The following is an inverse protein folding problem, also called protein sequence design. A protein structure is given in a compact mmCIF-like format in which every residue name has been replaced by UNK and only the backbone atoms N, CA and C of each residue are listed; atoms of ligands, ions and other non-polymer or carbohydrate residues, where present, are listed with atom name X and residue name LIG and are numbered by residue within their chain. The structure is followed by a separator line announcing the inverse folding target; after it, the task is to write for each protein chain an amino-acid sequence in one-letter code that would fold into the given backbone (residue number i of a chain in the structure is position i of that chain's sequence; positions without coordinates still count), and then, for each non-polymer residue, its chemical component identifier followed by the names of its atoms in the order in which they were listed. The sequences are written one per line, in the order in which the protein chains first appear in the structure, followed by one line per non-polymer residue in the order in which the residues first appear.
data_IF_263549153716
#
_entry.id   IF_263549153716
#
_cell.length_a   1.000
_cell.length_b   1.000
_cell.length_c   1.000
_cell.angle_alpha   90.00
_cell.angle_beta   90.00
_cell.angle_gamma   90.00
#
_symmetry.space_group_name_H-M   'P 1'
#
loop_
_entity.id
_entity.type
_entity.pdbx_description
1 polymer ?
#
# COMPACT_ATOMS: atom_id res chain seq x y z
N UNK A 1 29.03 -7.05 -10.86
CA UNK A 1 29.43 -6.02 -11.88
C UNK A 1 29.38 -4.71 -11.39
N UNK A 2 30.71 -3.97 -11.42
CA UNK A 2 30.37 -2.77 -11.46
C UNK A 2 29.85 -2.04 -12.50
N UNK A 3 29.04 -1.31 -12.71
CA UNK A 3 28.44 -0.14 -13.80
C UNK A 3 29.56 0.23 -14.81
N UNK A 4 29.64 -0.16 -16.26
CA UNK A 4 30.63 0.32 -16.72
C UNK A 4 31.03 1.77 -17.40
N UNK A 5 31.94 2.58 -17.06
CA UNK A 5 32.37 3.83 -17.11
C UNK A 5 31.03 4.27 -18.11
N UNK A 6 30.91 3.71 -19.09
CA UNK A 6 29.77 3.79 -20.57
C UNK A 6 28.54 3.95 -19.91
N UNK A 7 27.87 3.88 -18.95
CA UNK A 7 26.65 4.41 -18.58
C UNK A 7 26.65 5.79 -17.71
N UNK A 8 26.12 6.61 -18.66
CA UNK A 8 25.94 7.87 -18.39
C UNK A 8 25.03 8.53 -17.44
N UNK A 9 24.03 7.67 -17.57
CA UNK A 9 22.44 8.25 -16.74
C UNK A 9 21.77 6.67 -17.04
N UNK A 10 20.98 6.62 -16.16
CA UNK A 10 19.73 5.48 -16.10
C UNK A 10 18.26 6.13 -15.98
N UNK A 11 17.50 5.11 -16.72
CA UNK A 11 15.72 5.37 -16.55
C UNK A 11 15.25 4.34 -15.92
N UNK A 12 14.84 4.15 -14.74
CA UNK A 12 14.71 3.34 -13.91
C UNK A 12 12.74 3.55 -13.56
N UNK A 13 11.95 2.24 -14.09
CA UNK A 13 10.69 2.36 -13.83
C UNK A 13 10.02 1.04 -13.65
N UNK A 14 9.68 1.13 -12.43
CA UNK A 14 9.11 0.21 -11.52
C UNK A 14 9.65 -1.58 -11.06
N UNK A 15 11.24 -0.93 -11.39
CA UNK A 15 12.11 -2.24 -11.12
C UNK A 15 11.93 -2.60 -9.94
N UNK A 16 11.71 -4.45 -9.78
CA UNK A 16 11.75 -4.96 -8.42
C UNK A 16 13.07 -5.72 -8.24
N UNK A 17 13.88 -4.81 -7.59
CA UNK A 17 15.13 -4.97 -6.78
C UNK A 17 15.19 -6.16 -5.82
N UNK A 18 14.08 -6.36 -4.97
CA UNK A 18 13.99 -7.35 -4.20
C UNK A 18 12.60 -8.29 -4.54
N UNK A 19 12.64 -9.30 -5.05
CA UNK A 19 11.89 -10.46 -5.43
C UNK A 19 10.66 -10.44 -4.42
N UNK A 20 11.20 -10.94 -2.96
CA UNK A 20 10.22 -11.16 -1.80
C UNK A 20 9.36 -10.30 -1.92
N UNK A 21 9.80 -8.63 -1.60
CA UNK A 21 8.59 -7.84 -1.43
C UNK A 21 7.95 -7.63 -3.06
N UNK A 22 8.16 -8.10 -3.89
CA UNK A 22 7.10 -8.15 -5.71
C UNK A 22 6.20 -9.11 -4.85
N UNK A 23 6.60 -10.53 -4.44
CA UNK A 23 5.40 -11.02 -4.26
C UNK A 23 4.61 -10.86 -3.20
N UNK A 24 5.16 -10.63 -1.72
CA UNK A 24 4.47 -10.12 -0.47
C UNK A 24 4.38 -8.95 0.23
N UNK A 25 3.37 -8.46 0.73
CA UNK A 25 3.70 -7.27 1.19
C UNK A 25 3.26 -7.60 2.86
N UNK A 26 4.49 -7.65 4.16
CA UNK A 26 4.39 -7.75 5.16
C UNK A 26 3.86 -9.27 5.77
N UNK A 27 4.09 -10.00 4.74
CA UNK A 27 3.84 -11.45 5.07
C UNK A 27 2.83 -11.79 4.11
N UNK A 28 1.82 -11.09 4.02
CA UNK A 28 0.61 -11.82 3.27
C UNK A 28 0.90 -11.59 1.33
N UNK A 29 0.62 -12.64 0.79
CA UNK A 29 0.65 -12.55 -0.22
C UNK A 29 0.34 -11.57 -1.43
N UNK A 30 0.46 -11.18 -2.30
CA UNK A 30 0.01 -10.06 -3.45
C UNK A 30 -0.77 -11.61 -4.39
N UNK A 31 -2.06 -11.65 -4.35
CA UNK A 31 -2.24 -12.77 -4.96
C UNK A 31 -2.78 -12.37 -6.19
N UNK A 32 -3.12 -11.23 -6.63
CA UNK A 32 -4.07 -10.15 -7.38
C UNK A 32 -2.46 -10.66 -8.57
N UNK A 33 -1.30 -10.05 -8.22
CA UNK A 33 0.06 -9.87 -8.72
C UNK A 33 0.23 -11.46 -9.62
N UNK A 34 0.58 -11.97 -8.59
CA UNK A 34 1.50 -13.22 -8.23
C UNK A 34 1.70 -14.34 -9.15
N UNK A 35 -0.32 -14.75 -8.95
CA UNK A 35 -0.52 -16.12 -9.44
C UNK A 35 -0.75 -15.23 -10.92
N UNK A 36 -1.46 -14.73 -11.86
CA UNK A 36 -1.63 -14.26 -12.93
C UNK A 36 0.08 -14.38 -13.72
N UNK A 37 0.74 -13.40 -12.85
CA UNK A 37 2.12 -13.24 -13.73
C UNK A 37 2.70 -15.11 -13.78
N UNK A 38 2.97 -15.45 -12.45
CA UNK A 38 3.45 -16.80 -12.78
C UNK A 38 2.94 -17.90 -13.20
N UNK A 39 1.37 -17.57 -13.31
CA UNK A 39 0.53 -17.98 -14.76
C UNK A 39 0.70 -18.02 -15.64
N UNK A 40 1.00 -16.79 -16.54
CA UNK A 40 1.91 -16.63 -17.86
C UNK A 40 3.14 -17.50 -18.17
N UNK A 41 3.63 -17.94 -17.33
CA UNK A 41 4.94 -18.48 -17.20
C UNK A 41 4.70 -19.79 -18.06
N UNK A 42 3.69 -20.64 -18.22
CA UNK A 42 2.93 -21.78 -18.44
C UNK A 42 1.88 -21.74 -19.28
N UNK A 43 1.10 -20.99 -19.65
CA UNK A 43 0.00 -20.80 -20.38
C UNK A 43 -0.76 -18.94 -20.73
N UNK A 44 -1.09 -18.57 -21.83
CA UNK A 44 -1.29 -17.40 -22.33
C UNK A 44 -2.95 -17.24 -20.63
N UNK A 45 -2.70 -16.02 -20.54
CA UNK A 45 -3.68 -15.60 -19.57
C UNK A 45 -5.68 -15.64 -20.44
N UNK A 46 -5.14 -15.68 -21.73
CA UNK A 46 -6.70 -15.91 -22.27
C UNK A 46 -7.24 -17.25 -21.49
N UNK A 47 -6.45 -17.94 -21.08
CA UNK A 47 -7.13 -19.53 -20.21
C UNK A 47 -6.86 -19.11 -18.66
N UNK A 48 -6.64 -18.16 -18.00
CA UNK A 48 -6.77 -17.68 -16.63
C UNK A 48 -8.51 -16.79 -16.46
N UNK A 49 -8.72 -18.17 -15.47
CA UNK A 49 -9.86 -17.53 -14.55
C UNK A 49 -10.24 -17.61 -13.45
N UNK A 50 -9.69 -16.19 -12.85
CA UNK A 50 -9.78 -15.37 -11.21
C UNK A 50 -10.62 -16.28 -10.96
N UNK A 51 -12.12 -16.35 -11.45
CA UNK A 51 -12.97 -16.96 -10.43
C UNK A 51 -12.74 -18.13 -9.83
N UNK A 52 -11.92 -18.72 -10.30
CA UNK A 52 -11.64 -20.23 -10.07
C UNK A 52 -10.81 -20.28 -9.36
N UNK A 53 -9.31 -19.76 -9.87
CA UNK A 53 -8.17 -19.57 -9.35
C UNK A 53 -7.48 -19.08 -7.80
N UNK A 54 -8.06 -17.52 -7.84
CA UNK A 54 -8.25 -17.09 -6.79
C UNK A 54 -9.09 -17.60 -5.63
N UNK A 55 -9.44 -18.27 -5.43
CA UNK A 55 -10.55 -19.04 -5.11
C UNK A 55 -10.07 -20.38 -4.53
N UNK A 56 -8.71 -21.00 -5.02
CA UNK A 56 -8.66 -22.71 -4.74
C UNK A 56 -8.35 -22.57 -3.51
N UNK A 57 -8.65 -23.89 -2.90
CA UNK A 57 -7.91 -23.83 -1.15
C UNK A 57 -7.77 -25.93 -1.75
N UNK A 58 -6.35 -25.89 -1.15
CA UNK A 58 -5.33 -24.97 -0.66
C UNK A 58 -4.76 -24.48 -2.35
N UNK A 59 -4.23 -22.91 -1.80
CA UNK A 59 -3.71 -22.13 -2.82
C UNK A 59 -2.73 -22.44 -3.47
N UNK A 60 -1.84 -23.80 -2.83
CA UNK A 60 -0.62 -24.17 -3.84
C UNK A 60 -0.95 -24.98 -4.80
N UNK A 61 -2.91 -25.42 -4.80
CA UNK A 61 -3.16 -26.29 -6.06
C UNK A 61 -3.46 -25.22 -7.68
N UNK A 62 -3.81 -23.93 -7.15
CA UNK A 62 -4.00 -23.16 -8.16
C UNK A 62 -3.15 -23.34 -9.82
N UNK A 63 -1.56 -23.89 -9.28
CA UNK A 63 -0.88 -24.27 -10.53
C UNK A 63 -0.13 -25.30 -9.84
N UNK A 64 -0.55 -26.55 -10.23
CA UNK A 64 0.03 -28.00 -10.09
C UNK A 64 1.88 -27.50 -10.05
N UNK A 65 2.54 -28.41 -8.87
CA UNK A 65 3.73 -28.42 -9.19
C UNK A 65 4.43 -28.75 -10.43
N UNK A 66 3.77 -29.94 -10.75
CA UNK A 66 4.42 -30.21 -12.26
C UNK A 66 4.07 -29.56 -13.58
N UNK A 67 3.26 -28.39 -13.57
CA UNK A 67 3.12 -27.16 -14.24
C UNK A 67 3.95 -26.17 -13.63
N UNK A 68 4.52 -25.58 -12.76
CA UNK A 68 5.35 -24.53 -12.90
C UNK A 68 5.74 -24.79 -10.96
N UNK A 69 7.01 -25.75 -11.06
CA UNK A 69 7.36 -25.90 -9.35
C UNK A 69 7.52 -24.29 -8.72
N UNK A 70 7.67 -22.95 -9.12
CA UNK A 70 7.80 -22.17 -8.90
C UNK A 70 7.01 -21.46 -7.46
N UNK A 71 5.61 -22.05 -8.42
CA UNK A 71 4.38 -21.66 -7.74
C UNK A 71 4.36 -22.24 -6.24
N UNK A 72 4.42 -23.52 -6.28
CA UNK A 72 4.71 -23.76 -4.61
C UNK A 72 5.98 -24.11 -4.23
N UNK A 73 7.04 -23.81 -4.51
CA UNK A 73 7.92 -22.91 -4.04
C UNK A 73 7.68 -21.66 -3.17
N UNK A 74 7.39 -20.40 -4.09
CA UNK A 74 7.14 -19.38 -3.78
C UNK A 74 5.90 -19.56 -1.81
N UNK A 75 5.01 -20.61 -2.43
CA UNK A 75 4.01 -20.32 -1.25
C UNK A 75 4.68 -21.23 -0.01
N UNK A 76 5.32 -21.93 -0.18
CA UNK A 76 6.20 -23.09 0.82
C UNK A 76 7.39 -21.99 1.65
N UNK A 77 7.80 -21.32 0.84
CA UNK A 77 9.53 -20.57 1.18
C UNK A 77 8.69 -18.95 1.82
N UNK A 78 7.52 -18.86 1.73
CA UNK A 78 6.89 -17.70 2.02
C UNK A 78 7.45 -16.31 1.70
N UNK A 79 7.62 -14.95 2.57
CA UNK A 79 8.33 -14.20 2.52
C UNK A 79 9.82 -13.83 2.77
N UNK A 80 10.33 -15.18 3.33
CA UNK A 80 11.85 -15.55 3.78
C UNK A 80 13.02 -15.25 2.94
N UNK A 81 13.74 -14.27 3.32
CA UNK A 81 15.00 -13.16 2.30
C UNK A 81 15.90 -14.25 1.80
N UNK A 82 16.12 -15.71 2.38
CA UNK A 82 16.79 -16.87 2.30
C UNK A 82 16.74 -17.50 0.90
N UNK A 83 15.27 -17.82 0.38
CA UNK A 83 14.61 -18.51 -0.48
C UNK A 83 15.36 -17.60 -1.93
N UNK A 84 14.84 -15.74 -1.50
CA UNK A 84 14.72 -14.72 -2.18
C UNK A 84 16.08 -14.09 -2.57
N UNK A 85 16.96 -13.79 -2.07
CA UNK A 85 18.25 -13.76 -1.65
C UNK A 85 19.34 -14.08 -3.45
N UNK A 86 19.12 -15.11 -3.83
CA UNK A 86 20.17 -15.93 -4.75
C UNK A 86 19.32 -14.82 -6.32
N UNK A 87 18.30 -14.15 -6.16
CA UNK A 87 17.96 -13.39 -7.36
C UNK A 87 17.71 -11.75 -6.76
N UNK A 88 18.27 -11.16 -6.15
CA UNK A 88 17.85 -10.08 -5.51
C UNK A 88 19.01 -9.38 -5.76
N UNK A 89 18.60 -8.04 -6.75
CA UNK A 89 19.36 -6.77 -7.15
C UNK A 89 19.98 -5.80 -5.88
N UNK A 90 19.64 -5.85 -4.60
CA UNK A 90 19.47 -4.92 -4.25
C UNK A 90 21.44 -4.58 -3.48
N UNK A 91 22.47 -5.52 -3.76
CA UNK A 91 23.77 -5.37 -3.58
C UNK A 91 23.86 -4.32 -4.95
N UNK A 92 23.88 -4.39 -6.21
CA UNK A 92 23.91 -4.02 -7.30
C UNK A 92 23.34 -2.50 -7.19
N UNK A 93 22.32 -1.74 -6.74
CA UNK A 93 21.53 -0.98 -5.89
C UNK A 93 22.43 0.29 -5.48
N UNK A 94 22.95 -0.29 -4.38
CA UNK A 94 23.55 -0.26 -3.02
C UNK A 94 24.85 0.51 -3.94
N UNK A 95 25.49 0.05 -4.28
CA UNK A 95 26.87 0.28 -5.30
C UNK A 95 26.77 0.90 -7.03
N UNK A 96 25.31 0.99 -7.07
CA UNK A 96 25.27 2.20 -8.06
C UNK A 96 25.69 3.47 -8.09
N UNK A 97 26.55 4.45 -9.02
CA UNK A 97 27.46 5.53 -8.93
C UNK A 97 26.56 6.61 -9.89
N UNK A 98 25.22 5.78 -10.31
CA UNK A 98 24.90 6.78 -12.42
C UNK A 98 23.76 7.78 -11.67
N UNK A 99 23.37 8.61 -12.06
CA UNK A 99 22.78 9.45 -12.42
C UNK A 99 21.26 8.61 -12.75
N UNK A 100 20.30 8.88 -11.85
CA UNK A 100 18.81 8.18 -12.27
C UNK A 100 17.66 8.77 -11.95
N UNK A 101 16.61 8.32 -13.27
CA UNK A 101 15.43 9.00 -13.09
C UNK A 101 14.40 7.68 -12.85
N UNK A 102 13.49 8.20 -11.61
CA UNK A 102 12.99 6.88 -11.28
C UNK A 102 11.43 7.52 -11.67
N UNK A 103 10.73 6.67 -11.51
CA UNK A 103 8.73 6.68 -12.55
C UNK A 103 8.23 5.72 -11.32
N UNK A 104 7.57 6.32 -10.31
CA UNK A 104 6.05 5.14 -9.50
C UNK A 104 5.06 6.09 -10.07
N UNK A 105 3.97 4.84 -9.75
CA UNK A 105 2.68 5.36 -9.98
C UNK A 105 1.77 4.77 -8.41
N UNK A 106 0.86 6.57 -7.90
CA UNK A 106 0.24 5.69 -6.73
C UNK A 106 -0.49 4.86 -6.45
N UNK A 107 -0.94 3.72 -8.00
CA UNK A 107 -2.04 3.01 -7.91
C UNK A 107 -1.20 1.61 -8.59
N UNK A 108 0.49 1.57 -8.24
CA UNK A 108 1.35 0.85 -9.16
C UNK A 108 1.33 0.28 -7.65
N UNK A 109 0.66 -1.56 -7.88
CA UNK A 109 1.07 -2.31 -7.08
C UNK A 109 2.84 -2.65 -7.03
N UNK A 110 3.77 -2.07 -7.91
CA UNK A 110 5.01 -1.66 -7.57
C UNK A 110 5.70 -0.88 -7.01
N UNK A 111 4.84 0.12 -6.49
CA UNK A 111 5.41 1.57 -6.03
C UNK A 111 6.70 1.73 -5.07
N UNK A 112 6.44 0.34 -4.23
CA UNK A 112 7.56 0.20 -3.09
C UNK A 112 8.46 -0.20 -3.97
N UNK A 113 8.77 -1.00 -4.85
CA UNK A 113 9.57 -1.31 -6.18
C UNK A 113 10.35 0.23 -6.66
N UNK A 114 9.84 1.56 -6.38
CA UNK A 114 10.30 2.29 -6.80
C UNK A 114 11.11 3.03 -5.88
N UNK A 115 10.16 3.59 -4.61
CA UNK A 115 10.64 4.25 -3.72
C UNK A 115 11.69 3.47 -2.84
N UNK A 116 12.02 1.91 -2.40
CA UNK A 116 12.99 1.57 -1.83
C UNK A 116 14.30 2.20 -2.38
N UNK A 117 14.60 1.12 -3.50
CA UNK A 117 15.81 1.90 -4.49
C UNK A 117 16.15 2.97 -4.73
N UNK A 118 14.77 3.80 -4.67
CA UNK A 118 15.13 5.24 -5.23
C UNK A 118 16.20 5.93 -3.80
N UNK A 119 15.54 5.58 -2.69
CA UNK A 119 16.19 6.18 -0.99
C UNK A 119 17.50 5.69 -1.13
N UNK A 120 17.58 4.41 -1.31
CA UNK A 120 19.33 3.81 -1.19
C UNK A 120 19.83 4.33 -2.26
N UNK A 121 18.99 4.54 -3.54
CA UNK A 121 20.30 5.47 -4.61
C UNK A 121 21.05 7.01 -4.12
N UNK A 122 20.16 7.46 -3.28
CA UNK A 122 19.95 8.84 -3.22
C UNK A 122 21.37 9.25 -1.87
N UNK A 123 21.30 8.16 -1.11
CA UNK A 123 22.24 7.86 -0.21
C UNK A 123 24.24 7.33 -0.98
N UNK A 124 23.75 7.17 -2.64
CA UNK A 124 24.51 7.28 -2.97
C UNK A 124 25.87 7.99 -3.32
N UNK A 125 25.39 9.19 -3.61
CA UNK A 125 25.83 10.79 -3.79
C UNK A 125 25.38 10.95 -5.43
N UNK A 126 25.28 10.16 -6.05
CA UNK A 126 24.86 10.06 -7.31
C UNK A 126 23.99 10.93 -7.67
N UNK A 127 23.49 12.27 -8.62
CA UNK A 127 22.33 12.61 -9.11
C UNK A 127 20.93 12.09 -9.29
N UNK A 128 20.03 12.29 -8.06
CA UNK A 128 18.89 11.26 -8.43
C UNK A 128 17.51 12.10 -8.73
N UNK A 129 16.31 11.93 -9.40
CA UNK A 129 15.36 12.04 -9.39
C UNK A 129 14.14 11.25 -9.69
N UNK A 130 13.09 11.44 -8.80
CA UNK A 130 12.22 11.05 -8.33
C UNK A 130 10.84 11.75 -9.43
N UNK A 131 9.70 10.49 -10.15
CA UNK A 131 8.35 11.59 -10.42
C UNK A 131 8.07 10.26 -10.20
N UNK A 132 6.01 10.71 -9.08
CA UNK A 132 5.63 10.17 -9.06
C UNK A 132 4.18 10.49 -9.60
N UNK A 133 3.86 9.90 -10.26
CA UNK A 133 2.52 10.21 -11.01
C UNK A 133 1.12 9.48 -10.36
N UNK A 134 -0.31 9.83 -10.92
CA UNK A 134 -1.61 9.31 -10.54
C UNK A 134 -1.53 8.06 -11.05
N UNK A 135 -0.84 7.23 -11.67
CA UNK A 135 -0.29 6.27 -12.27
C UNK A 135 -0.67 4.75 -11.77
N UNK A 136 -1.28 3.95 -12.12
CA UNK A 136 -1.18 2.44 -12.04
C UNK A 136 0.11 2.13 -12.76
N UNK A 137 0.72 0.23 -12.44
CA UNK A 137 1.34 -0.19 -13.63
C UNK A 137 1.87 0.25 -14.97
N UNK A 138 0.51 -0.19 -15.86
CA UNK A 138 0.51 0.20 -16.66
C UNK A 138 0.58 1.63 -17.48
N UNK A 139 0.18 2.88 -16.59
CA UNK A 139 0.42 4.40 -16.64
C UNK A 139 2.07 4.34 -16.68
N UNK A 140 2.36 3.77 -15.72
CA UNK A 140 3.91 4.18 -15.41
C UNK A 140 4.79 3.86 -16.55
N UNK A 141 4.26 2.66 -16.86
CA UNK A 141 5.57 1.94 -18.34
C UNK A 141 4.81 2.47 -19.94
N UNK A 142 3.87 3.20 -19.58
CA UNK A 142 3.55 3.60 -21.03
C UNK A 142 2.51 3.33 -21.64
N UNK A 143 1.17 3.05 -20.89
CA UNK A 143 -0.49 3.05 -21.33
C UNK A 143 -1.34 4.02 -21.06
N UNK A 144 -2.41 4.36 -21.57
CA UNK A 144 -3.03 5.51 -22.30
C UNK A 144 -3.96 5.47 -21.09
N UNK A 145 -3.19 5.69 -20.03
CA UNK A 145 -4.83 5.39 -19.18
C UNK A 145 -5.00 7.28 -18.31
N UNK A 146 -5.77 7.66 -19.01
CA UNK A 146 -6.35 9.49 -18.11
C UNK A 146 -6.89 9.02 -17.10
N UNK A 147 -7.65 7.81 -16.93
CA UNK A 147 -8.80 7.80 -15.63
C UNK A 147 -7.80 6.42 -14.56
N UNK A 148 -7.81 6.78 -13.47
CA UNK A 148 -7.53 6.10 -12.47
C UNK A 148 -8.55 5.45 -11.63
N UNK A 149 -8.98 4.54 -11.56
CA UNK A 149 -10.37 4.23 -10.96
C UNK A 149 -11.48 4.66 -11.56
N UNK A 150 -12.48 5.46 -10.89
CA UNK A 150 -13.52 6.69 -11.16
C UNK A 150 -12.86 7.66 -11.42
N UNK A 151 -11.43 7.83 -11.51
CA UNK A 151 -11.01 9.55 -11.24
C UNK A 151 -10.63 9.68 -12.55
N UNK A 152 -10.73 10.84 -13.44
CA UNK A 152 -9.79 11.43 -14.47
C UNK A 152 -9.17 12.44 -13.85
N UNK A 153 -7.65 12.56 -14.61
CA UNK A 153 -6.80 13.25 -13.44
C UNK A 153 -6.05 14.48 -15.21
N UNK A 154 -6.99 13.62 -16.21
CA UNK A 154 -6.80 14.46 -17.67
C UNK A 154 -5.26 14.13 -18.04
N UNK A 155 -4.98 14.79 -19.38
CA UNK A 155 -3.83 15.12 -20.33
C UNK A 155 -2.63 14.98 -19.09
N UNK A 156 -2.45 15.41 -17.74
CA UNK A 156 -1.37 15.22 -17.19
C UNK A 156 -1.17 14.16 -16.53
N UNK A 157 -1.76 13.09 -16.12
CA UNK A 157 -1.81 11.54 -16.27
C UNK A 157 -0.51 10.98 -17.04
N UNK A 158 -0.68 11.36 -18.23
CA UNK A 158 0.43 11.35 -18.96
C UNK A 158 0.86 10.83 -20.19
N UNK A 159 -0.47 10.23 -21.06
CA UNK A 159 -0.64 9.54 -22.03
C UNK A 159 -1.68 10.01 -23.23
N UNK A 160 -1.59 9.35 -24.61
CA UNK A 160 -3.04 9.75 -25.67
C UNK A 160 -2.86 8.08 -26.14
N UNK A 161 -4.19 7.95 -26.28
CA UNK A 161 -4.86 6.55 -26.72
C UNK A 161 -4.09 6.63 -27.85
N UNK A 162 -3.05 5.24 -28.12
CA UNK A 162 -2.77 4.34 -29.51
C UNK A 162 -1.15 4.53 -29.21
N UNK A 163 -0.30 5.01 -27.84
CA UNK A 163 0.96 4.25 -28.03
C UNK A 163 1.48 5.50 -27.30
N UNK A 164 3.05 4.91 -27.44
CA UNK A 164 4.07 5.95 -25.94
C UNK A 164 4.19 7.12 -27.18
N UNK A 165 3.39 8.33 -26.49
CA UNK A 165 3.20 9.74 -26.95
C UNK A 165 4.47 9.79 -26.52
N UNK A 166 5.94 10.12 -27.50
CA UNK A 166 6.72 10.95 -27.39
C UNK A 166 6.60 12.46 -27.09
N UNK A 167 5.22 12.85 -27.08
CA UNK A 167 5.44 14.15 -26.11
C UNK A 167 4.32 14.31 -24.80
N UNK A 168 4.53 12.89 -24.17
CA UNK A 168 4.26 13.03 -23.08
C UNK A 168 4.75 13.61 -21.63
N UNK A 169 4.63 14.29 -20.98
CA UNK A 169 5.24 14.31 -19.81
C UNK A 169 6.02 13.87 -19.21
N UNK A 170 6.06 11.92 -19.45
CA UNK A 170 7.04 11.21 -18.91
C UNK A 170 8.13 11.07 -19.79
N UNK A 171 8.37 11.75 -21.44
CA UNK A 171 8.92 11.17 -22.14
C UNK A 171 9.55 12.77 -22.25
N UNK A 172 9.28 13.77 -22.07
CA UNK A 172 10.08 14.99 -21.61
C UNK A 172 10.57 15.31 -20.80
N UNK A 173 10.47 14.37 -19.87
CA UNK A 173 11.29 14.04 -18.33
C UNK A 173 12.24 13.33 -18.73
N UNK A 174 12.05 11.85 -19.71
CA UNK A 174 13.57 11.15 -19.99
C UNK A 174 14.18 11.74 -21.19
N UNK A 175 13.52 12.60 -21.80
CA UNK A 175 14.29 12.67 -23.11
C UNK A 175 15.81 14.37 -22.40
N UNK A 176 15.12 14.99 -21.28
CA UNK A 176 15.68 16.28 -20.93
C UNK A 176 16.63 15.44 -20.30
N UNK A 177 16.29 14.56 -19.13
CA UNK A 177 17.39 13.69 -18.20
C UNK A 177 18.36 13.13 -19.19
N UNK A 178 18.58 12.62 -20.06
CA UNK A 178 19.40 11.58 -21.15
C UNK A 178 20.26 12.70 -22.14
N UNK A 179 19.16 13.84 -22.15
CA UNK A 179 19.82 15.13 -23.61
C UNK A 179 21.08 15.69 -21.96
N UNK A 180 20.94 16.05 -20.72
CA UNK A 180 21.95 17.09 -20.19
C UNK A 180 22.58 15.30 -19.52
N UNK A 181 22.47 14.42 -18.74
CA UNK A 181 23.81 13.56 -18.67
C UNK A 181 24.16 12.80 -19.76
N UNK A 182 24.04 12.32 -20.88
CA UNK A 182 24.58 11.63 -21.90
C UNK A 182 25.15 12.56 -23.49
N UNK A 183 24.16 13.46 -23.60
CA UNK A 183 24.92 14.61 -24.65
C UNK A 183 25.67 15.86 -24.02
N UNK A 184 25.25 15.90 -23.02
CA UNK A 184 25.80 17.40 -21.85
C UNK A 184 25.28 18.86 -22.80
N UNK A 185 24.13 18.13 -23.13
CA UNK A 185 22.88 19.60 -24.02
C UNK A 185 21.99 19.39 -22.94
N UNK A 186 21.16 20.79 -22.77
CA UNK A 186 19.66 21.60 -22.07
C UNK A 186 20.55 21.76 -20.45
N UNK A 187 19.33 22.46 -20.09
CA UNK A 187 19.58 22.53 -18.76
C UNK A 187 19.60 21.48 -17.41
N UNK A 188 20.05 21.80 -16.55
CA UNK A 188 20.25 21.10 -15.48
C UNK A 188 19.66 20.32 -14.59
N UNK A 189 19.01 19.39 -15.02
CA UNK A 189 18.20 18.78 -13.97
C UNK A 189 18.36 19.08 -12.91
N UNK A 190 17.44 19.41 -12.05
CA UNK A 190 17.12 19.58 -10.30
C UNK A 190 18.16 18.04 -9.34
N UNK A 191 19.20 18.58 -9.04
CA UNK A 191 19.83 17.49 -8.08
C UNK A 191 18.66 16.87 -7.10
N UNK A 192 18.67 15.54 -7.10
CA UNK A 192 17.65 14.93 -5.93
C UNK A 192 16.53 15.72 -5.77
N UNK A 193 15.85 15.72 -6.64
CA UNK A 193 14.25 16.36 -6.94
C UNK A 193 13.26 15.41 -6.61
N UNK A 194 12.47 15.78 -6.32
CA UNK A 194 10.82 14.99 -6.66
C UNK A 194 10.08 15.57 -7.11
N UNK A 195 9.47 14.97 -7.78
CA UNK A 195 8.25 15.64 -8.25
C UNK A 195 7.08 14.80 -8.31
N UNK A 196 6.01 15.22 -7.16
CA UNK A 196 4.86 14.55 -7.36
C UNK A 196 3.40 14.68 -7.14
N UNK A 197 2.20 14.21 -7.91
CA UNK A 197 1.26 14.42 -8.18
C UNK A 197 0.61 14.13 -6.56
N UNK A 198 -0.20 15.26 -6.37
CA UNK A 198 -1.25 14.85 -5.55
C UNK A 198 -2.84 14.90 -6.03
N UNK A 199 -2.90 14.10 -5.44
CA UNK A 199 -4.50 13.29 -5.76
C UNK A 199 -5.42 14.43 -4.67
N UNK A 200 -6.98 13.90 -5.14
CA UNK A 200 -7.83 14.28 -4.18
C UNK A 200 -8.44 15.94 -4.78
N UNK A 201 -8.78 16.59 -3.69
CA UNK A 201 -9.15 17.59 -3.90
C UNK A 201 -8.31 18.58 -4.98
N UNK A 202 -8.35 19.17 -5.36
CA UNK A 202 -7.49 19.89 -5.99
C UNK A 202 -5.98 20.25 -6.83
N UNK A 203 -6.28 18.63 -7.72
CA UNK A 203 -5.23 17.57 -8.00
C UNK A 203 -3.82 18.48 -8.58
N UNK A 204 -3.01 18.25 -8.35
CA UNK A 204 -1.76 19.23 -9.00
C UNK A 204 -0.63 18.90 -8.56
N UNK A 205 0.30 19.17 -9.99
CA UNK A 205 1.92 18.78 -9.53
C UNK A 205 2.82 19.46 -8.21
N UNK A 206 3.48 19.10 -7.30
CA UNK A 206 4.74 19.55 -7.03
C UNK A 206 6.09 19.15 -7.00
N UNK A 207 6.86 19.99 -6.87
CA UNK A 207 8.56 19.76 -6.92
C UNK A 207 8.81 20.34 -5.35
N UNK A 208 9.64 18.71 -4.82
CA UNK A 208 9.88 18.47 -3.56
C UNK A 208 11.02 18.44 -3.54
N UNK A 209 12.22 19.17 -2.18
CA UNK A 209 13.14 18.26 -2.19
C UNK A 209 13.79 17.02 -1.69
N UNK A 210 13.15 16.57 -1.46
CA UNK A 210 13.12 14.91 -1.32
C UNK A 210 11.58 14.04 -0.95
N UNK A 211 11.58 12.84 -1.23
CA UNK A 211 10.99 12.54 -0.75
C UNK A 211 11.01 11.38 0.65
N UNK A 212 10.26 11.18 1.69
CA UNK A 212 8.94 11.53 1.99
C UNK A 212 9.41 13.59 2.03
N UNK A 213 7.82 13.93 1.74
CA UNK A 213 8.62 15.70 2.30
C UNK A 213 9.09 16.19 3.32
N UNK A 214 10.56 16.76 3.27
CA UNK A 214 11.30 17.29 4.35
C UNK A 214 10.63 17.67 5.55
N UNK A 215 9.43 19.03 5.09
CA UNK A 215 8.82 19.33 6.26
C UNK A 215 7.17 18.66 6.08
N UNK A 216 6.96 17.77 6.41
CA UNK A 216 5.85 16.98 6.65
C UNK A 216 5.89 16.72 7.67
N UNK A 217 5.37 16.95 8.85
CA UNK A 217 5.08 16.78 9.95
C UNK A 217 4.39 15.36 10.21
N UNK A 218 4.58 14.42 11.10
CA UNK A 218 4.03 13.30 11.43
C UNK A 218 2.32 14.15 12.08
N UNK A 219 1.12 13.91 11.70
CA UNK A 219 -0.01 13.29 12.01
C UNK A 219 -0.44 12.45 12.54
N UNK A 220 -0.47 12.60 14.00
CA UNK A 220 -1.25 11.64 15.06
C UNK A 220 -2.55 11.19 15.12
N UNK A 221 -2.97 10.25 15.10
CA UNK A 221 -4.53 10.53 15.07
C UNK A 221 -5.08 8.89 15.84
N UNK A 222 -6.11 9.51 17.11
CA UNK A 222 -6.16 8.00 17.55
C UNK A 222 -7.81 7.48 17.17
N UNK A 223 -7.79 6.43 17.30
CA UNK A 223 -8.97 5.46 16.83
C UNK A 223 -10.15 5.52 18.44
N UNK A 224 -11.05 5.84 18.53
CA UNK A 224 -11.70 5.38 19.19
C UNK A 224 -13.61 5.17 19.08
N UNK A 225 -14.19 4.47 19.87
CA UNK A 225 -15.10 3.73 19.74
C UNK A 225 -16.67 4.82 19.64
N UNK A 226 -17.33 4.60 19.13
CA UNK A 226 -18.46 5.41 18.94
C UNK A 226 -19.01 6.62 19.60
N UNK A 227 -18.94 5.21 20.77
CA UNK A 227 -19.51 5.93 22.32
C UNK A 227 -18.59 6.93 22.72
N UNK A 228 -17.63 7.43 22.60
CA UNK A 228 -16.68 8.25 23.12
C UNK A 228 -16.14 9.54 22.27
N UNK A 229 -17.62 9.69 21.66
CA UNK A 229 -17.08 11.12 20.66
C UNK A 229 -17.06 12.42 21.71
N UNK A 230 -17.02 12.15 23.02
CA UNK A 230 -16.44 12.96 23.69
C UNK A 230 -15.10 12.97 24.23
N UNK A 231 -14.28 12.47 24.02
CA UNK A 231 -12.67 12.45 24.28
C UNK A 231 -11.94 13.28 24.02
N UNK A 232 -12.14 14.38 25.05
CA UNK A 232 -10.95 15.22 25.41
C UNK A 232 -9.46 14.54 26.06
N UNK A 233 -8.52 14.94 24.96
CA UNK A 233 -7.06 14.36 26.11
C UNK A 233 -6.86 13.43 26.82
N UNK A 234 -6.11 12.27 26.50
CA UNK A 234 -4.79 12.11 27.46
C UNK A 234 -3.57 11.46 26.31
N UNK A 235 -2.62 11.65 26.59
CA UNK A 235 -1.58 10.84 26.01
C UNK A 235 -1.23 9.80 27.27
N UNK A 236 -1.71 8.51 27.28
CA UNK A 236 -1.22 7.43 27.91
C UNK A 236 -1.50 6.07 27.04
N UNK A 237 -0.18 5.45 27.29
CA UNK A 237 -0.14 4.14 26.47
C UNK A 237 -0.70 3.13 27.56
N UNK A 238 -1.42 2.40 27.36
CA UNK A 238 -2.43 1.27 27.88
C UNK A 238 -1.04 1.13 28.55
N UNK A 239 -1.11 0.78 29.73
CA UNK A 239 -0.29 -0.26 30.63
C UNK A 239 -1.11 -1.39 30.43
N UNK A 240 -0.26 -2.21 29.94
CA UNK A 240 -0.45 -3.52 29.61
C UNK A 240 -0.11 -4.66 30.49
N UNK A 241 -1.11 -4.24 31.88
CA UNK A 241 -0.49 -5.69 32.80
C UNK A 241 -1.29 -6.68 32.23
N UNK A 242 -0.65 -7.92 32.23
CA UNK A 242 -0.71 -9.25 31.98
C UNK A 242 -2.09 -9.78 32.49
N UNK A 243 -3.43 -9.17 32.52
CA UNK A 243 -4.75 -9.79 32.83
C UNK A 243 -5.46 -10.45 31.78
N UNK A 244 -5.30 -12.01 31.94
CA UNK A 244 -6.05 -12.28 30.76
C UNK A 244 -7.71 -11.55 30.49
N UNK A 245 -8.29 -11.26 29.55
CA UNK A 245 -9.46 -10.87 29.24
C UNK A 245 -10.51 -12.12 29.67
N UNK A 246 -10.76 -13.06 30.79
CA UNK A 246 -11.59 -13.84 30.28
C UNK A 246 -12.97 -12.98 31.96
N UNK A 247 -13.71 -11.79 30.76
CA UNK A 247 -15.29 -11.91 31.29
C UNK A 247 -15.40 -11.12 29.83
N UNK A 248 -16.25 -11.84 28.99
CA UNK A 248 -16.73 -11.98 28.03
C UNK A 248 -17.90 -11.09 27.90
N UNK A 249 -18.02 -9.80 27.72
CA UNK A 249 -19.79 -9.49 27.58
C UNK A 249 -19.48 -9.15 26.11
N UNK A 250 -19.72 -10.26 25.23
CA UNK A 250 -20.14 -9.78 23.67
C UNK A 250 -21.28 -8.77 23.52
N UNK A 251 -20.65 -7.52 23.38
CA UNK A 251 -21.33 -6.41 22.71
C UNK A 251 -21.85 -6.71 20.99
N UNK A 252 -23.24 -7.57 20.87
CA UNK A 252 -23.61 -7.54 19.82
C UNK A 252 -23.22 -6.49 18.46
N UNK A 253 -22.91 -6.52 17.59
CA UNK A 253 -22.35 -5.92 16.43
C UNK A 253 -23.29 -4.85 16.42
N UNK A 254 -23.18 -3.78 16.85
CA UNK A 254 -23.71 -2.50 16.22
C UNK A 254 -23.16 -1.60 15.04
N UNK A 255 -23.73 -1.12 14.10
CA UNK A 255 -22.65 -0.23 12.75
C UNK A 255 -22.61 1.02 13.40
N UNK A 256 -21.73 1.03 14.40
CA UNK A 256 -21.18 1.85 14.92
C UNK A 256 -19.86 2.67 14.08
N UNK A 257 -19.56 3.74 13.43
CA UNK A 257 -18.40 4.35 13.05
C UNK A 257 -17.58 4.87 14.23
N UNK A 258 -17.11 4.09 14.31
CA UNK A 258 -15.67 4.80 15.35
C UNK A 258 -14.96 6.41 15.10
N UNK A 259 -14.32 6.87 16.26
CA UNK A 259 -13.79 8.38 15.79
C UNK A 259 -12.66 8.04 15.48
N UNK A 260 -12.37 9.17 14.56
CA UNK A 260 -10.53 9.15 13.94
C UNK A 260 -10.33 10.64 14.99
N UNK A 261 -9.53 11.00 16.06
CA UNK A 261 -9.47 12.63 16.51
C UNK A 261 -7.75 12.39 16.56
N UNK A 262 -7.35 14.09 16.41
CA UNK A 262 -6.16 14.67 16.82
C UNK A 262 -6.50 14.86 17.89
N UNK A 263 -5.13 14.72 18.44
CA UNK A 263 -5.29 15.27 20.15
C UNK A 263 -3.57 16.70 19.72
N UNK A 264 -4.13 17.15 20.49
CA UNK A 264 -3.10 18.04 20.77
C UNK A 264 -2.27 17.94 21.69
N UNK A 265 -0.66 17.91 21.94
CA UNK A 265 -0.33 17.35 22.96
C UNK A 265 -0.22 18.36 24.09
N UNK A 266 -1.22 19.00 24.81
CA UNK A 266 -1.27 19.99 25.81
C UNK A 266 -2.32 19.70 26.69
N UNK A 267 -3.06 18.59 26.77
CA UNK A 267 -4.58 18.48 27.61
C UNK A 267 -4.24 17.47 29.03
N UNK A 268 -3.79 17.76 29.73
CA UNK A 268 -3.56 17.19 31.04
C UNK A 268 -5.00 17.11 32.04
N UNK A 269 -5.85 16.32 31.47
CA UNK A 269 -6.62 15.88 33.07
C UNK A 269 -6.98 14.45 33.00
N UNK A 270 -6.61 13.87 33.76
CA UNK A 270 -7.09 12.49 34.04
C UNK A 270 -8.55 11.91 34.26
N UNK A 271 -9.31 11.12 33.37
CA UNK A 271 -9.49 10.32 33.79
C UNK A 271 -9.29 8.47 32.72
N UNK A 272 -8.71 7.81 33.38
CA UNK A 272 -8.57 6.31 32.57
C UNK A 272 -9.59 6.00 31.37
N UNK A 273 -9.79 5.77 30.18
CA UNK A 273 -11.07 5.29 29.59
C UNK A 273 -10.54 3.80 29.96
N UNK A 274 -12.25 3.31 29.78
CA UNK A 274 -12.25 1.67 30.03
C UNK A 274 -12.14 1.73 28.53
N UNK A 275 -10.61 0.80 27.99
CA UNK A 275 -10.19 0.64 26.71
C UNK A 275 -11.71 0.06 25.67
N UNK A 276 -12.38 0.51 25.13
CA UNK A 276 -13.64 0.16 24.33
C UNK A 276 -13.18 -0.84 23.62
N UNK A 277 -13.13 -1.88 23.70
CA UNK A 277 -12.53 -3.06 22.27
C UNK A 277 -14.08 -3.11 21.65
N UNK A 278 -13.56 -2.76 20.30
CA UNK A 278 -14.70 -3.06 19.36
C UNK A 278 -14.14 -4.60 18.52
N UNK A 279 -14.94 -5.38 17.89
CA UNK A 279 -14.86 -6.69 17.22
C UNK A 279 -15.56 -6.65 15.81
N UNK A 280 -14.98 -7.94 15.20
CA UNK A 280 -15.41 -8.56 14.39
C UNK A 280 -15.66 -9.77 13.93
N UNK A 281 -16.33 -10.46 13.11
CA UNK A 281 -15.65 -11.78 12.66
C UNK A 281 -15.63 -12.14 11.56
N UNK A 282 -14.14 -12.55 10.91
CA UNK A 282 -13.52 -12.58 9.98
C UNK A 282 -13.71 -14.28 9.46
N UNK A 283 -14.72 -14.27 8.08
CA UNK A 283 -14.48 -15.00 7.19
C UNK A 283 -13.90 -15.30 6.07
N UNK A 284 -13.22 -16.40 6.21
CA UNK A 284 -12.04 -16.55 4.50
C UNK A 284 -13.32 -17.05 3.76
N UNK A 285 -13.92 -17.73 3.72
CA UNK A 285 -15.72 -18.00 2.22
C UNK A 285 -16.18 -16.53 2.06
N UNK A 286 -16.01 -15.96 2.54
CA UNK A 286 -16.12 -14.09 2.07
C UNK A 286 -15.75 -12.99 2.67
N UNK A 287 -14.41 -13.01 2.11
CA UNK A 287 -13.64 -12.06 2.10
C UNK A 287 -14.05 -10.36 2.09
N UNK A 288 -13.28 -9.47 2.45
CA UNK A 288 -13.68 -7.95 1.87
C UNK A 288 -12.85 -8.09 0.41
N UNK A 289 -14.07 -7.69 -0.78
CA UNK A 289 -13.61 -7.27 -1.97
C UNK A 289 -12.74 -6.03 -1.71
N UNK A 290 -11.57 -6.39 -2.85
CA UNK A 290 -10.87 -5.19 -3.89
C UNK A 290 -11.79 -4.55 -4.28
N UNK A 291 -11.79 -2.90 -4.12
CA UNK A 291 -12.71 -2.61 -4.77
C UNK A 291 -11.62 -1.06 -5.51
N UNK A 292 -10.33 -1.51 -5.65
CA UNK A 292 -9.77 -0.27 -6.45
C UNK A 292 -8.28 -0.47 -5.96
N UNK A 293 -7.48 0.77 -5.69
CA UNK A 293 -6.04 0.89 -4.76
C UNK A 293 -4.89 0.41 -5.93
N UNK A 294 -3.79 -0.03 -5.30
CA UNK A 294 -2.58 -0.61 -5.68
C UNK A 294 -2.69 -1.92 -6.70
N UNK A 295 -3.38 -1.72 -7.34
CA UNK A 295 -3.60 -3.07 -8.08
C UNK A 295 -3.28 -3.90 -9.67
N UNK A 296 -2.43 -4.41 -10.25
CA UNK A 296 -2.86 -5.02 -11.65
C UNK A 296 -3.74 -4.95 -12.64
N UNK A 297 -3.76 -3.72 -13.35
CA UNK A 297 -5.08 -3.63 -14.30
C UNK A 297 -4.87 -5.15 -15.58
N UNK A 298 -5.91 -5.73 -14.57
CA UNK A 298 -5.61 -7.35 -15.40
C UNK A 298 -7.62 -7.33 -15.45
N UNK A 299 -7.52 -7.50 -17.07
CA UNK A 299 -8.88 -6.85 -17.47
C UNK A 299 -10.15 -8.20 -17.34
N UNK A 300 -8.96 -9.60 -16.80
CA UNK A 300 -10.38 -10.68 -16.10
C UNK A 300 -10.96 -10.45 -14.89
N UNK A 301 -9.82 -9.97 -13.92
CA UNK A 301 -10.25 -9.45 -12.62
C UNK A 301 -11.45 -8.41 -12.30
N UNK A 302 -12.00 -7.73 -13.16
CA UNK A 302 -13.20 -6.97 -12.86
C UNK A 302 -12.42 -5.77 -11.94
N UNK A 303 -11.23 -5.75 -11.56
CA UNK A 303 -10.91 -4.64 -10.67
C UNK A 303 -9.84 -3.41 -11.68
N UNK A 304 -10.25 -2.26 -11.22
CA UNK A 304 -9.38 -1.27 -11.55
C UNK A 304 -8.36 -0.54 -10.71
N UNK A 305 -7.23 -0.28 -11.13
CA UNK A 305 -6.19 0.71 -10.41
C UNK A 305 -6.90 1.83 -10.17
N UNK A 306 -6.77 2.50 -8.99
CA UNK A 306 -7.05 3.51 -8.83
C UNK A 306 -8.07 3.97 -7.73
N UNK A 307 -8.55 5.73 -7.43
CA UNK A 307 -8.86 6.09 -6.22
C UNK A 307 -10.80 5.33 -6.60
N UNK A 308 -11.18 4.20 -6.63
CA UNK A 308 -12.29 3.69 -6.71
C UNK A 308 -13.04 3.67 -5.70
N UNK A 309 -14.18 3.90 -5.82
CA UNK A 309 -15.45 4.55 -4.44
C UNK A 309 -15.35 2.56 -4.14
N UNK A 310 -15.53 3.34 -2.88
CA UNK A 310 -15.28 1.98 -1.33
C UNK A 310 -16.86 1.80 -0.78
N UNK A 311 -16.83 0.64 -0.94
CA UNK A 311 -18.45 0.48 -0.10
C UNK A 311 -17.75 -0.56 1.11
N UNK A 312 -16.67 -0.83 1.23
CA UNK A 312 -16.30 -1.67 2.50
C UNK A 312 -16.61 -1.52 3.81
N UNK A 313 -17.27 0.10 4.19
CA UNK A 313 -17.83 0.33 5.35
C UNK A 313 -18.66 0.15 5.45
N UNK A 314 -19.69 -0.98 4.57
CA UNK A 314 -20.87 -1.24 4.95
C UNK A 314 -20.60 -3.06 5.32
N UNK A 315 -20.38 -3.41 5.07
CA UNK A 315 -19.85 -4.75 6.00
C UNK A 315 -19.65 -4.75 7.43
N UNK A 316 -20.35 -6.14 7.87
CA UNK A 316 -20.06 -6.71 9.58
C UNK A 316 -18.54 -6.03 9.85
N UNK A 317 -17.67 -7.33 9.39
CA UNK A 317 -16.58 -7.49 9.33
C UNK A 317 -15.21 -6.28 9.21
N UNK A 318 -15.69 -5.36 9.01
CA UNK A 318 -15.09 -3.79 8.62
C UNK A 318 -15.16 -3.33 9.93
N UNK A 319 -14.46 -2.33 10.71
CA UNK A 319 -14.30 -1.91 11.73
C UNK A 319 -14.30 -0.14 10.62
N UNK A 320 -14.72 0.94 11.04
CA UNK A 320 -14.63 2.08 9.96
C UNK A 320 -14.63 3.17 11.37
N UNK A 321 -13.67 4.10 11.04
CA UNK A 321 -13.33 5.61 11.96
C UNK A 321 -13.21 6.60 10.74
N UNK A 322 -13.99 7.63 11.19
CA UNK A 322 -14.53 8.89 10.83
C UNK A 322 -14.10 10.08 11.66
N UNK A 323 -12.46 11.22 10.67
CA UNK A 323 -12.59 11.90 11.27
C UNK A 323 -13.59 13.00 11.68
N UNK A 324 -13.43 13.83 12.49
CA UNK A 324 -14.57 15.36 12.12
C UNK A 324 -14.30 16.00 10.92
N UNK A 325 -15.39 16.50 10.04
CA UNK A 325 -15.14 17.19 9.21
C UNK A 325 -14.41 18.20 8.57
N UNK A 326 -13.60 18.47 8.02
CA UNK A 326 -12.49 19.19 7.61
C UNK A 326 -12.64 20.32 7.60
N UNK A 327 -12.69 21.12 7.96
CA UNK A 327 -13.00 22.91 7.73
C UNK A 327 -11.56 23.45 7.05
N UNK A 328 -10.65 22.94 6.95
CA UNK A 328 -9.33 23.41 5.57
C UNK A 328 -9.15 22.10 4.84
N UNK A 329 -8.32 22.10 3.73
CA UNK A 329 -7.46 20.84 3.31
C UNK A 329 -6.49 20.50 3.97
N UNK A 330 -6.24 19.49 4.28
CA UNK A 330 -5.70 18.58 4.58
C UNK A 330 -4.91 18.08 3.43
N UNK A 331 -3.51 18.22 3.19
CA UNK A 331 -2.40 17.67 2.55
C UNK A 331 -1.89 16.67 3.53
N UNK A 332 -1.41 15.36 2.76
CA UNK A 332 -0.45 14.50 3.29
C UNK A 332 0.41 13.98 2.30
N UNK A 333 1.88 13.92 2.32
CA UNK A 333 2.80 13.33 1.58
C UNK A 333 3.60 12.35 2.60
N UNK A 334 3.53 11.04 2.00
CA UNK A 334 4.21 10.33 2.44
C UNK A 334 3.90 9.12 2.58
N UNK A 335 4.50 7.87 3.65
CA UNK A 335 3.35 6.84 3.87
C UNK A 335 2.54 6.78 5.61
N UNK A 336 1.37 6.60 5.10
CA UNK A 336 0.63 6.18 6.98
C UNK A 336 1.02 4.91 7.41
N UNK A 337 0.90 4.98 9.17
CA UNK A 337 1.32 3.57 9.36
C UNK A 337 -0.29 3.40 10.65
N UNK A 338 -0.71 2.51 10.78
CA UNK A 338 -1.17 1.99 12.01
C UNK A 338 -0.95 1.10 13.07
N UNK A 339 -0.64 1.55 14.25
CA UNK A 339 -0.25 0.91 15.35
C UNK A 339 -1.47 0.40 15.89
N UNK A 340 -2.11 -0.78 15.48
CA UNK A 340 -3.15 -1.17 15.99
C UNK A 340 -2.82 -2.10 17.43
N UNK A 341 -3.34 -1.89 18.56
CA UNK A 341 -3.55 -3.53 19.43
C UNK A 341 -4.21 -4.48 19.36
N UNK A 342 -4.44 -5.00 18.80
CA UNK A 342 -5.94 -6.64 18.93
C UNK A 342 -5.64 -7.88 19.01
N UNK A 343 -5.64 -8.38 19.25
CA UNK A 343 -6.05 -9.82 19.47
C UNK A 343 -7.05 -10.97 18.54
N UNK A 344 -6.49 -12.34 18.11
CA UNK A 344 -7.61 -12.92 17.44
C UNK A 344 -7.58 -14.38 18.67
N UNK A 345 -9.06 -14.71 18.09
CA UNK A 345 -9.22 -16.67 19.00
C UNK A 345 -8.05 -17.38 18.22
N UNK A 346 -7.92 -17.26 17.29
CA UNK A 346 -7.31 -18.15 15.57
C UNK A 346 -5.81 -17.32 16.08
N UNK A 347 -4.60 -18.67 16.17
CA UNK A 347 -2.66 -18.76 16.00
C UNK A 347 -2.46 -17.69 14.95
N UNK A 348 -3.22 -17.19 13.75
CA UNK A 348 -2.87 -16.67 12.48
C UNK A 348 -4.02 -15.47 12.24
N UNK A 349 -4.11 -14.73 11.65
CA UNK A 349 -4.93 -13.72 11.07
C UNK A 349 -4.17 -13.19 10.24
N UNK A 350 -4.91 -12.42 9.45
CA UNK A 350 -4.48 -10.64 8.45
C UNK A 350 -5.00 -9.30 8.92
N UNK A 351 -4.22 -8.16 9.15
CA UNK A 351 -4.78 -6.79 9.62
C UNK A 351 -4.06 -5.81 8.76
N UNK A 352 -5.63 -5.22 7.95
CA UNK A 352 -5.66 -4.78 6.59
C UNK A 352 -6.39 -3.33 7.35
N UNK A 353 -5.52 -2.10 6.85
CA UNK A 353 -5.78 -0.95 7.34
C UNK A 353 -5.89 -0.12 5.68
N UNK A 354 -7.28 0.62 5.39
CA UNK A 354 -7.39 1.37 4.51
C UNK A 354 -7.63 2.62 4.81
N UNK A 355 -7.03 3.48 4.05
CA UNK A 355 -7.39 5.19 4.08
C UNK A 355 -7.94 5.76 3.08
N UNK A 356 -9.19 6.61 2.98
CA UNK A 356 -10.27 7.09 2.23
C UNK A 356 -10.41 8.54 2.57
N UNK A 357 -10.95 8.69 1.11
CA UNK A 357 -11.21 10.51 1.24
C UNK A 357 -12.70 10.24 1.09
N UNK A 358 -13.62 11.11 2.30
CA UNK A 358 -15.13 10.63 2.50
C UNK A 358 -15.42 11.95 1.78
N UNK A 359 -16.33 12.25 0.99
CA UNK A 359 -16.25 13.67 -0.21
C UNK A 359 -17.84 14.30 0.67
N UNK A 360 -17.85 15.19 0.65
CA UNK A 360 -19.08 16.28 1.25
C UNK A 360 -20.64 15.07 0.79
N UNK A 361 -20.43 14.35 -0.17
CA UNK A 361 -21.54 13.54 -0.74
C UNK A 361 -21.63 11.99 -0.11
N UNK A 362 -21.12 11.87 0.99
CA UNK A 362 -20.86 10.92 1.68
C UNK A 362 -19.84 9.66 0.55
N UNK A 363 -19.46 10.18 -0.13
CA UNK A 363 -18.78 8.74 -1.21
C UNK A 363 -17.46 8.63 -0.94
N UNK A 364 -16.77 7.50 -0.54
CA UNK A 364 -15.90 6.91 0.17
C UNK A 364 -15.04 6.57 -1.07
N UNK A 365 -13.59 7.06 -1.15
CA UNK A 365 -12.18 7.22 -2.43
C UNK A 365 -11.54 6.14 -1.58
N UNK A 366 -10.84 5.14 -2.23
CA UNK A 366 -9.66 4.90 -1.65
C UNK A 366 -8.37 5.66 -2.04
N UNK A 367 -7.59 5.91 -0.68
CA UNK A 367 -6.49 6.66 -1.20
C UNK A 367 -5.05 5.88 -0.86
N UNK A 368 -5.16 5.20 0.39
CA UNK A 368 -3.67 4.23 0.13
C UNK A 368 -4.40 2.90 1.41
N UNK A 369 -3.67 1.86 1.15
CA UNK A 369 -4.00 0.65 2.28
C UNK A 369 -2.52 -0.13 2.70
N UNK A 370 -2.73 -1.03 3.86
CA UNK A 370 -1.52 -1.70 4.08
C UNK A 370 -2.26 -3.03 4.56
N UNK A 371 -1.48 -3.96 4.71
CA UNK A 371 -1.64 -5.32 5.54
C UNK A 371 -0.51 -6.03 6.31
N UNK A 372 -0.58 -6.40 7.08
CA UNK A 372 0.21 -7.55 8.01
C UNK A 372 -0.19 -8.43 8.24
N UNK A 373 0.37 -9.59 8.05
CA UNK A 373 -0.18 -11.21 8.36
C UNK A 373 0.83 -11.49 9.93
N UNK A 374 -0.46 -11.83 10.96
CA UNK A 374 0.08 -11.63 12.09
C UNK A 374 1.21 -12.45 12.64
N UNK A 375 1.46 -13.93 11.60
CA UNK A 375 2.45 -15.00 12.46
C UNK A 375 4.25 -14.07 11.93
N UNK A 376 3.84 -12.86 11.05
CA UNK A 376 4.90 -12.10 10.67
C UNK A 376 5.18 -11.16 11.02
N UNK A 377 4.43 -10.82 12.02
CA UNK A 377 4.60 -8.92 12.62
C UNK A 377 6.16 -8.58 13.08
N UNK A 378 6.45 -9.54 13.56
CA UNK A 378 7.78 -9.39 14.14
C UNK A 378 9.39 -9.64 13.04
N UNK A 379 9.14 -10.19 12.32
CA UNK A 379 9.99 -10.36 11.30
C UNK A 379 9.84 -11.53 10.00
N UNK A 380 9.95 -11.00 8.67
CA UNK A 380 9.69 -11.74 7.71
C UNK A 380 10.51 -13.29 7.26
N UNK A 381 11.54 -13.46 8.06
CA UNK A 381 12.04 -14.43 7.87
C UNK A 381 11.72 -15.59 9.05
N UNK A 382 10.77 -15.34 9.99
CA UNK A 382 10.13 -16.61 11.05
C UNK A 382 9.29 -16.26 11.43
N UNK A 383 8.31 -17.49 11.25
CA UNK A 383 6.95 -17.24 12.16
C UNK A 383 6.99 -16.98 13.11
N UNK A 384 6.14 -16.47 13.81
CA UNK A 384 5.82 -16.07 15.01
C UNK A 384 3.89 -15.85 15.50
N UNK A 385 3.35 -17.10 15.56
CA UNK A 385 1.89 -17.53 15.76
C UNK A 385 1.55 -16.74 17.12
N UNK A 386 0.48 -16.49 17.00
CA UNK A 386 -0.27 -15.91 18.08
C UNK A 386 -1.05 -16.44 19.19
N UNK A 387 -1.34 -16.33 20.72
CA UNK A 387 -1.70 -17.05 21.55
C UNK A 387 -3.04 -16.79 21.55
N UNK A 388 -4.33 -17.46 21.14
CA UNK A 388 -5.65 -16.96 21.06
C UNK A 388 -5.87 -16.24 22.29
N UNK A 389 -6.43 -14.86 21.94
CA UNK A 389 -6.74 -14.07 22.88
C UNK A 389 -6.11 -13.13 23.80
N UNK A 390 -4.54 -13.73 23.65
CA UNK A 390 -3.64 -12.66 23.72
C UNK A 390 -3.52 -10.99 22.60
N UNK A 391 -3.00 -9.64 23.64
CA UNK A 391 -2.94 -8.52 22.92
C UNK A 391 -2.03 -8.28 21.83
N UNK A 392 -1.22 -8.15 20.75
CA UNK A 392 -0.12 -7.77 20.46
C UNK A 392 -0.37 -6.31 19.64
N UNK A 393 1.19 -6.39 19.97
CA UNK A 393 1.01 -4.60 18.73
C UNK A 393 1.38 -5.15 17.15
N UNK A 394 0.12 -4.63 16.54
CA UNK A 394 0.48 -4.44 15.10
C UNK A 394 1.20 -3.28 14.32
N UNK A 395 1.65 -3.26 13.68
CA UNK A 395 2.38 -2.09 12.80
C UNK A 395 1.46 -2.25 11.07
N UNK A 396 0.66 -1.84 10.93
CA UNK A 396 0.14 -2.21 9.57
C UNK A 396 1.11 -0.27 8.69
N UNK A 397 1.80 -0.70 7.73
CA UNK A 397 2.68 0.54 6.74
C UNK A 397 1.56 0.17 5.88
N UNK A 398 1.12 1.33 5.26
CA UNK A 398 0.45 2.10 4.48
C UNK A 398 1.49 1.82 3.02
N UNK A 399 0.92 1.91 1.67
CA UNK A 399 2.27 2.27 0.17
C UNK A 399 1.64 4.20 0.53
N UNK A 400 3.25 4.37 0.48
CA UNK A 400 3.32 5.46 0.02
C UNK A 400 2.15 6.57 -0.83
N UNK A 401 1.67 8.26 -0.62
CA UNK A 401 0.90 8.96 -1.18
C UNK A 401 1.04 10.26 -1.45
N UNK A 402 0.32 11.22 -2.08
CA UNK A 402 0.87 12.33 -1.69
C UNK A 402 -1.31 12.64 -2.20
N UNK A 403 -1.72 13.23 -1.15
CA UNK A 403 -3.08 13.27 -1.51
C UNK A 403 -3.45 14.73 -0.52
N UNK A 404 -5.08 15.38 -0.98
CA UNK A 404 -5.54 16.30 -0.49
C UNK A 404 -6.89 16.20 -0.27
N UNK A 405 -7.20 15.95 0.90
CA UNK A 405 -8.97 16.21 1.13
C UNK A 405 -9.11 17.36 1.42
N UNK A 406 -10.81 17.59 0.81
CA UNK A 406 -11.06 18.40 0.43
C UNK A 406 -11.84 19.42 1.96
N UNK A 407 -11.63 20.89 2.04
CA UNK A 407 -13.05 20.98 3.17
C UNK A 407 -14.34 20.77 2.90
N UNK A 408 -15.11 20.19 3.81
CA UNK A 408 -16.14 19.25 4.21
C UNK A 408 -15.86 18.15 3.80
N UNK A 409 -14.95 17.41 3.74
CA UNK A 409 -14.51 15.90 3.26
C UNK A 409 -14.15 15.06 4.97
N UNK A 410 -14.12 14.47 5.12
CA UNK A 410 -13.33 13.55 6.03
C UNK A 410 -12.30 12.39 5.78
N UNK A 411 -11.51 12.12 6.93
CA UNK A 411 -10.45 10.89 6.53
C UNK A 411 -10.83 9.61 7.29
N UNK A 412 -11.52 9.17 6.44
CA UNK A 412 -11.92 7.81 6.81
C UNK A 412 -10.87 6.66 6.95
N UNK A 413 -10.29 5.82 8.05
CA UNK A 413 -9.59 4.57 8.01
C UNK A 413 -10.37 3.35 8.26
N UNK A 414 -10.71 2.24 7.36
CA UNK A 414 -10.94 1.42 7.66
C UNK A 414 -10.21 -0.06 8.16
N UNK A 415 -10.59 -0.90 9.05
CA UNK A 415 -9.79 -2.08 9.77
C UNK A 415 -10.56 -3.67 10.14
N UNK A 416 -9.73 -4.47 8.84
CA UNK A 416 -10.48 -5.43 8.54
C UNK A 416 -9.00 -6.47 8.30
N UNK A 417 -9.86 -8.03 8.20
CA UNK A 417 -8.45 -9.06 8.14
C UNK A 417 -8.91 -9.35 6.76
N UNK A 418 -9.11 -9.07 5.88
CA UNK A 418 -9.11 -9.17 4.03
C UNK A 418 -9.07 -7.91 3.40
N UNK A 419 -8.21 -8.18 2.03
CA UNK A 419 -8.55 -7.21 1.03
C UNK A 419 -8.73 -8.04 -0.03
N UNK A 420 -9.46 -9.04 -0.76
CA UNK A 420 -9.04 -10.11 -1.75
C UNK A 420 -9.92 -9.55 -3.04
N UNK A 421 -9.37 -9.58 -3.86
CA UNK A 421 -8.20 -10.85 -4.37
C UNK A 421 -6.73 -10.34 -4.20
N UNK A 422 -6.57 -8.83 -3.74
CA UNK A 422 -5.44 -8.28 -4.24
C UNK A 422 -4.44 -8.82 -3.37
N UNK A 423 -4.81 -9.30 -1.90
CA UNK A 423 -4.35 -10.55 -1.16
C UNK A 423 -4.34 -11.82 -0.94
N UNK A 424 -3.94 -12.49 -0.76
CA UNK A 424 -4.77 -13.92 -0.49
C UNK A 424 -5.25 -13.84 0.78
N UNK A 425 -6.23 -15.19 0.88
CA UNK A 425 -7.18 -15.16 2.18
C UNK A 425 -6.26 -15.66 3.12
N UNK A 426 -6.13 -15.55 4.25
CA UNK A 426 -5.62 -16.07 5.36
C UNK A 426 -6.90 -17.16 5.85
N UNK A 427 -6.73 -18.39 5.90
CA UNK A 427 -7.58 -19.44 6.42
C UNK A 427 -7.82 -19.57 8.30
N UNK A 428 -6.44 -18.58 9.09
CA UNK A 428 -6.85 -18.21 9.97
C UNK A 428 -6.06 -19.89 10.89
N UNK A 429 -5.94 -20.67 10.36
CA UNK A 429 -5.72 -22.25 10.65
C UNK A 429 -3.84 -22.60 11.06
N UNK A 430 -3.26 -21.23 10.50
CA UNK A 430 -1.76 -20.93 11.04
C UNK A 430 -0.84 -22.12 9.63
N UNK A 431 -1.72 -22.76 8.82
CA UNK A 431 -1.24 -23.38 7.89
C UNK A 431 -0.91 -22.50 6.64
N UNK A 432 -0.20 -23.05 5.85
CA UNK A 432 0.01 -22.23 4.32
C UNK A 432 -0.99 -22.31 3.84
#
# INVERSE_FOLDING_TARGET
AEFPDQVKAAVWVTVPVRKGLLCFQDGALRLHHTLPWTYMRTAPLSGFDPGLLYRKTPLIDAIPQSVDPLWAAMLEEGPRSDFWDGNDLWDYVRRARVPGLHFGGWFDFLLDATLVPYSEMVQSGAPQRLVLGPWSHNGTIGGPERISGDVSYGYWSGQREGGVDMSSPFMEECVSWLDFWVKGAGDSPARSSVRCFFTGHRPHWAELEAWPHPEASGVRMYLGAAADARYSDHDDRPAIDGRSATDGQSVAGGRGTGVLSVFSADATSGTNPVAACESFVYDPDDPVPTEGGAVWAFPKAGMAPGPSVSSAHLREDVLTYDSEVLGSPLEICGAAEVELYASSDAPDTDFVAMLLDVDEDGVARYVSDGIVRARYRNSLDREDFLEPGQIYLFRIRMKGCAHTFGPGHRVRLIVTSSNFPKFDRNPNTGEP
#
